data_IF_524394446426
#
_entry.id   IF_524394446426
#
_cell.length_a   1.000
_cell.length_b   1.000
_cell.length_c   1.000
_cell.angle_alpha   90.00
_cell.angle_beta   90.00
_cell.angle_gamma   90.00
#
_symmetry.space_group_name_H-M   'P 1'
#
loop_
_entity.id
_entity.type
_entity.pdbx_description
1 polymer ?
#
# COMPACT_ATOMS: atom_id res chain seq x y z
N UNK A 1 53.60 19.91 0.16
CA UNK A 1 52.43 18.73 -0.05
C UNK A 1 51.39 19.12 1.11
N UNK A 2 50.13 20.02 0.87
CA UNK A 2 48.90 19.95 1.94
C UNK A 2 48.88 19.10 2.67
N UNK A 3 49.44 19.53 4.12
CA UNK A 3 48.93 18.75 5.12
C UNK A 3 46.73 18.35 4.88
N UNK A 4 46.55 17.46 4.76
CA UNK A 4 45.00 16.51 4.90
C UNK A 4 44.62 16.30 6.61
N UNK A 5 44.45 17.77 6.73
CA UNK A 5 44.00 17.84 8.14
C UNK A 5 42.66 16.77 8.71
N UNK A 6 42.48 15.90 9.25
CA UNK A 6 41.79 14.90 9.73
C UNK A 6 41.26 15.60 10.55
N UNK A 7 39.90 15.37 10.16
CA UNK A 7 38.30 16.16 11.00
C UNK A 7 38.50 15.20 12.54
N UNK A 8 39.28 15.44 13.94
CA UNK A 8 39.06 15.75 15.02
C UNK A 8 38.20 16.76 15.44
N UNK A 9 36.76 16.39 15.25
CA UNK A 9 35.58 16.76 15.47
C UNK A 9 34.57 16.56 15.87
N UNK A 10 34.10 15.56 14.67
CA UNK A 10 33.25 15.14 15.17
C UNK A 10 32.82 14.36 15.53
N UNK A 11 33.69 13.26 16.24
CA UNK A 11 33.43 12.01 17.77
C UNK A 11 33.02 12.92 19.01
N UNK A 12 33.39 13.94 19.19
CA UNK A 12 33.21 14.28 20.81
C UNK A 12 32.06 14.43 20.85
N UNK A 13 30.61 14.92 20.04
CA UNK A 13 29.18 15.41 20.39
C UNK A 13 28.49 14.69 20.01
N UNK A 14 29.24 12.91 19.63
CA UNK A 14 27.06 12.04 19.43
C UNK A 14 27.96 10.44 19.88
N UNK A 15 29.05 10.43 20.83
CA UNK A 15 28.95 9.32 22.04
C UNK A 15 29.51 10.06 23.14
N UNK A 16 28.35 10.47 24.10
CA UNK A 16 28.48 11.10 25.55
C UNK A 16 29.50 10.20 25.94
N UNK A 17 30.90 10.57 26.90
CA UNK A 17 31.73 10.51 27.63
C UNK A 17 31.64 9.15 28.79
N UNK A 18 31.16 7.95 28.12
CA UNK A 18 31.43 6.62 28.77
C UNK A 18 31.98 5.50 27.79
N UNK A 19 32.88 5.68 26.95
CA UNK A 19 33.56 4.55 26.58
C UNK A 19 34.49 3.64 28.19
N UNK A 20 34.31 2.94 28.72
CA UNK A 20 35.27 2.42 29.61
C UNK A 20 35.90 1.24 28.47
N UNK A 21 37.21 1.36 28.95
CA UNK A 21 38.02 0.67 28.20
C UNK A 21 38.28 -1.14 28.55
N UNK A 22 37.45 -1.86 27.48
CA UNK A 22 36.82 -3.33 27.78
C UNK A 22 36.01 -3.65 27.21
N UNK A 23 35.15 -2.49 26.89
CA UNK A 23 33.85 -2.98 26.64
C UNK A 23 33.58 -2.60 24.58
N UNK A 24 34.04 -3.39 24.05
CA UNK A 24 33.46 -3.43 22.46
C UNK A 24 32.24 -4.10 23.06
N UNK A 25 31.20 -2.93 22.20
CA UNK A 25 29.86 -3.63 21.73
C UNK A 25 30.14 -4.63 20.74
N UNK A 26 29.74 -6.06 21.42
CA UNK A 26 29.32 -7.07 20.68
C UNK A 26 28.20 -7.38 19.46
N UNK A 27 27.74 -5.98 19.38
CA UNK A 27 26.92 -5.62 18.63
C UNK A 27 27.60 -4.81 17.52
N UNK A 28 28.03 -5.34 16.83
CA UNK A 28 27.96 -4.99 15.61
C UNK A 28 27.29 -6.31 14.63
N UNK A 29 26.36 -6.39 15.21
CA UNK A 29 25.44 -6.73 14.75
C UNK A 29 24.59 -5.99 13.51
N UNK A 30 25.18 -6.48 12.48
CA UNK A 30 24.24 -6.88 11.14
C UNK A 30 23.35 -5.03 10.75
N UNK A 31 24.94 -4.13 10.31
CA UNK A 31 23.91 -3.35 9.42
C UNK A 31 24.16 -4.22 7.78
N UNK A 32 23.02 -4.73 8.04
CA UNK A 32 22.48 -5.74 6.87
C UNK A 32 20.90 -6.46 7.37
N UNK A 33 20.17 -5.93 8.29
CA UNK A 33 18.38 -6.43 8.56
C UNK A 33 18.49 -5.31 7.79
N UNK A 34 17.73 -5.63 6.58
CA UNK A 34 16.79 -4.69 5.91
C UNK A 34 15.78 -4.35 6.93
N UNK A 35 15.22 -3.42 7.07
CA UNK A 35 14.50 -2.29 7.95
C UNK A 35 13.20 -2.84 6.90
N UNK A 36 12.96 -3.55 7.64
CA UNK A 36 11.55 -4.08 7.04
C UNK A 36 10.98 -2.71 7.37
N UNK A 37 10.17 -2.25 5.84
CA UNK A 37 9.15 -0.97 5.62
C UNK A 37 8.16 -1.56 6.73
N UNK A 38 8.44 -0.69 7.36
CA UNK A 38 6.85 -0.38 8.61
C UNK A 38 6.14 -0.36 7.92
N UNK A 39 5.09 -0.54 7.29
CA UNK A 39 4.23 0.14 6.63
C UNK A 39 3.12 0.57 7.56
N UNK A 40 2.45 0.97 6.65
CA UNK A 40 1.09 1.16 7.86
C UNK A 40 0.33 0.56 8.05
N UNK A 41 -0.43 0.41 9.39
CA UNK A 41 -1.55 -0.39 9.88
C UNK A 41 -2.43 -0.83 8.85
N UNK A 42 -3.29 0.20 8.26
CA UNK A 42 -3.78 -0.49 7.68
C UNK A 42 -3.81 -0.95 5.92
N UNK A 43 -2.17 -0.24 5.24
CA UNK A 43 -1.88 -0.87 4.29
C UNK A 43 -1.19 -2.41 4.70
N UNK A 44 -0.83 -2.48 5.80
CA UNK A 44 -0.43 -3.97 6.18
C UNK A 44 -1.41 -5.12 6.03
N UNK A 45 -2.61 -4.62 6.81
CA UNK A 45 -3.86 -5.24 7.26
C UNK A 45 -4.40 -5.73 5.63
N UNK A 46 -4.10 -4.80 4.70
CA UNK A 46 -4.51 -5.03 3.02
C UNK A 46 -3.57 -5.97 2.67
N UNK A 47 -2.26 -5.87 2.87
CA UNK A 47 -1.44 -6.71 2.25
C UNK A 47 -1.81 -8.65 2.74
N UNK A 48 -2.10 -8.60 4.03
CA UNK A 48 -2.45 -10.06 4.85
C UNK A 48 -3.50 -10.48 4.62
N UNK A 49 -4.82 -9.66 3.91
CA UNK A 49 -5.86 -10.32 3.33
C UNK A 49 -5.55 -10.45 2.06
N UNK A 50 -4.59 -9.93 0.60
CA UNK A 50 -4.61 -10.75 -0.21
C UNK A 50 -3.52 -11.96 0.03
N UNK A 51 -2.65 -11.87 0.86
CA UNK A 51 -2.23 -12.70 0.85
C UNK A 51 -2.71 -14.06 0.99
N UNK A 52 -4.14 -14.00 2.28
CA UNK A 52 -4.94 -15.20 2.60
C UNK A 52 -5.83 -15.69 1.57
N UNK A 53 -6.00 -14.32 0.80
CA UNK A 53 -6.89 -14.63 -0.38
C UNK A 53 -6.25 -15.62 -1.69
N UNK A 54 -4.76 -15.95 -1.63
CA UNK A 54 -4.04 -16.21 -2.27
C UNK A 54 -3.68 -15.82 -3.45
N UNK A 55 -3.91 -13.61 -3.40
CA UNK A 55 -2.98 -13.05 -4.20
C UNK A 55 -1.60 -12.75 -3.81
N UNK A 56 -1.06 -12.19 -4.55
CA UNK A 56 0.31 -11.56 -4.45
C UNK A 56 0.70 -10.23 -4.58
N UNK A 57 1.25 -9.48 -4.19
CA UNK A 57 1.76 -8.01 -4.50
C UNK A 57 3.38 -7.75 -4.33
N UNK A 58 3.63 -7.68 -5.62
CA UNK A 58 4.88 -6.68 -5.52
C UNK A 58 5.65 -5.95 -4.41
N UNK A 59 6.98 -5.53 -3.76
CA UNK A 59 7.54 -4.69 -2.94
C UNK A 59 7.28 -3.50 -3.81
N UNK A 60 7.07 -3.15 -4.97
CA UNK A 60 6.57 -1.60 -5.32
C UNK A 60 5.16 -1.27 -5.30
N UNK A 61 4.40 -2.75 -5.65
CA UNK A 61 2.90 -2.19 -5.44
C UNK A 61 2.49 -1.92 -3.53
N UNK A 62 3.56 -2.55 -2.79
CA UNK A 62 2.77 -2.70 -1.26
C UNK A 62 4.24 -1.43 -1.00
N UNK A 63 4.75 -1.06 -1.62
CA UNK A 63 4.82 0.62 -1.26
C UNK A 63 4.01 1.79 -2.12
N UNK A 64 3.64 1.43 -2.98
CA UNK A 64 2.20 2.14 -3.74
C UNK A 64 1.40 2.29 -2.54
N UNK A 65 0.84 1.34 -2.74
CA UNK A 65 -0.65 1.24 -1.55
C UNK A 65 -0.25 1.54 -0.20
N UNK A 66 0.71 1.76 0.08
CA UNK A 66 1.11 2.43 1.38
C UNK A 66 1.39 3.86 1.52
N UNK A 67 1.84 3.96 0.66
CA UNK A 67 1.71 5.77 0.04
C UNK A 67 0.42 6.35 0.19
N UNK A 68 -0.58 5.46 -0.58
CA UNK A 68 -1.74 5.99 -0.39
C UNK A 68 -2.49 5.90 0.59
N UNK A 69 -2.20 5.01 1.08
CA UNK A 69 -3.01 4.85 3.01
C UNK A 69 -2.22 6.24 3.67
N UNK A 70 -0.97 6.48 3.81
CA UNK A 70 -0.62 7.35 4.17
C UNK A 70 -0.92 8.77 4.29
N UNK A 71 -0.95 9.18 2.70
CA UNK A 71 -1.11 9.83 2.25
C UNK A 71 -2.83 10.42 2.35
N UNK A 72 -3.86 9.72 1.91
CA UNK A 72 -5.20 10.04 2.37
C UNK A 72 -5.14 10.12 3.81
N UNK A 73 -4.46 9.44 4.95
CA UNK A 73 -4.52 9.56 6.35
C UNK A 73 -3.96 11.35 6.48
N UNK A 74 -2.89 12.13 5.60
CA UNK A 74 -2.69 13.13 5.94
C UNK A 74 -3.47 14.25 5.39
N UNK A 75 -4.27 13.59 4.18
CA UNK A 75 -5.35 14.41 4.06
C UNK A 75 -6.78 14.39 4.34
N UNK A 76 -7.20 13.94 5.72
CA UNK A 76 -8.35 13.39 6.31
C UNK A 76 -9.55 12.87 5.38
N UNK A 77 -8.94 12.56 4.06
CA UNK A 77 -10.12 11.87 3.85
C UNK A 77 -10.02 10.09 3.52
N UNK A 78 -9.07 9.91 4.33
CA UNK A 78 -8.87 8.26 4.92
C UNK A 78 -10.54 7.69 6.11
N UNK A 79 -10.44 8.91 6.27
CA UNK A 79 -12.25 8.35 7.55
C UNK A 79 -13.15 8.14 6.70
N UNK A 80 -13.92 8.94 6.11
CA UNK A 80 -14.62 9.01 5.66
C UNK A 80 -14.87 7.59 4.13
N UNK A 81 -13.97 7.57 3.77
CA UNK A 81 -13.81 6.49 2.58
C UNK A 81 -14.66 5.22 3.43
N UNK A 82 -15.51 4.54 2.49
CA UNK A 82 -16.06 2.99 2.84
C UNK A 82 -15.38 1.87 2.19
N UNK A 83 -15.26 2.03 1.34
CA UNK A 83 -14.47 0.66 0.01
C UNK A 83 -13.89 1.67 -0.48
N UNK A 84 -12.56 0.75 -0.76
CA UNK A 84 -11.20 1.40 -1.78
C UNK A 84 -10.67 0.03 -2.60
N UNK A 85 -10.64 0.23 -3.99
CA UNK A 85 -10.17 -1.19 -4.01
C UNK A 85 -8.84 -0.79 -5.27
N UNK A 86 -7.86 -0.91 -5.26
CA UNK A 86 -6.27 -0.44 -5.48
C UNK A 86 -6.14 -1.04 -6.97
N UNK A 87 -6.90 -2.20 -7.15
CA UNK A 87 -6.65 -3.09 -8.44
C UNK A 87 -5.19 -3.63 -8.48
N UNK A 88 -4.62 -4.01 -7.71
CA UNK A 88 -2.79 -4.25 -7.69
C UNK A 88 -2.89 -5.80 -7.61
N UNK A 89 -1.80 -6.22 -7.85
CA UNK A 89 -1.56 -7.61 -7.73
C UNK A 89 -1.55 -8.73 -8.66
N UNK A 90 -2.23 -8.22 -9.89
CA UNK A 90 -2.18 -8.93 -11.22
C UNK A 90 -3.51 -10.16 -11.20
N UNK A 91 -4.41 -9.64 -10.29
CA UNK A 91 -5.19 -11.81 -9.84
C UNK A 91 -6.41 -10.98 -9.34
N UNK A 92 -7.61 -11.70 -9.40
CA UNK A 92 -8.67 -10.92 -9.31
C UNK A 92 -8.51 -11.59 -8.02
N UNK A 93 -8.31 -12.49 -6.86
CA UNK A 93 -7.70 -12.86 -5.68
C UNK A 93 -7.23 -11.11 -4.77
N UNK A 94 -6.49 -10.42 -5.33
CA UNK A 94 -6.11 -9.37 -4.94
C UNK A 94 -6.81 -8.15 -5.37
N UNK A 95 -7.05 -7.87 -6.67
CA UNK A 95 -7.88 -7.32 -7.13
C UNK A 95 -9.56 -7.10 -6.38
N UNK A 96 -9.69 -8.24 -5.61
CA UNK A 96 -11.11 -8.32 -4.96
C UNK A 96 -11.27 -7.57 -3.97
N UNK A 97 -9.68 -7.24 -2.97
CA UNK A 97 -9.41 -6.99 -2.15
C UNK A 97 -9.89 -5.54 -1.49
N UNK A 98 -10.63 -5.26 -0.59
CA UNK A 98 -11.03 -3.85 -0.24
C UNK A 98 -9.75 -3.19 0.70
N UNK A 99 -9.28 -2.11 0.41
CA UNK A 99 -8.38 -1.85 0.96
C UNK A 99 -8.81 -1.43 2.95
N UNK A 100 -9.66 -0.41 2.77
CA UNK A 100 -10.79 -0.07 4.14
C UNK A 100 -10.77 -1.49 5.23
N UNK A 101 -11.27 -2.35 4.42
CA UNK A 101 -11.44 -3.05 5.79
C UNK A 101 -11.82 -4.89 4.93
N UNK A 102 -12.11 -5.82 5.83
CA UNK A 102 -12.40 -7.03 5.20
C UNK A 102 -14.05 -7.22 4.58
N UNK A 103 -14.57 -5.91 5.14
CA UNK A 103 -16.19 -6.30 4.07
C UNK A 103 -15.87 -5.15 2.75
N UNK A 104 -16.89 -5.78 2.33
CA UNK A 104 -17.50 -5.59 0.82
C UNK A 104 -16.41 -5.86 -0.25
N UNK A 105 -15.65 -7.25 0.21
CA UNK A 105 -14.91 -7.81 -0.52
C UNK A 105 -15.66 -8.05 -2.17
N UNK A 106 -15.18 -7.93 -3.46
CA UNK A 106 -15.07 -7.87 -4.61
C UNK A 106 -15.38 -9.35 -4.90
N UNK A 107 -16.43 -9.85 -5.85
CA UNK A 107 -16.74 -10.67 -6.84
C UNK A 107 -16.23 -10.36 -7.92
N UNK A 108 -15.48 -11.13 -9.00
CA UNK A 108 -15.50 -10.75 -10.04
C UNK A 108 -16.48 -11.35 -11.04
N UNK A 109 -17.26 -11.20 -12.06
CA UNK A 109 -17.64 -12.25 -13.25
C UNK A 109 -16.59 -12.89 -14.20
N UNK A 110 -16.83 -13.60 -15.10
CA UNK A 110 -16.23 -14.14 -16.03
C UNK A 110 -15.80 -12.75 -17.17
N UNK A 111 -14.65 -12.65 -17.77
CA UNK A 111 -14.17 -11.67 -18.80
C UNK A 111 -13.54 -10.66 -18.49
N UNK A 112 -12.70 -10.85 -17.16
CA UNK A 112 -12.15 -9.99 -16.83
C UNK A 112 -10.33 -10.24 -17.39
N UNK A 113 -9.85 -9.19 -17.28
CA UNK A 113 -8.02 -9.53 -17.80
C UNK A 113 -7.51 -8.77 -16.40
N UNK A 114 -6.78 -9.67 -15.68
CA UNK A 114 -6.17 -9.00 -14.62
C UNK A 114 -4.19 -8.60 -14.87
N UNK A 115 -4.21 -7.36 -14.43
CA UNK A 115 -2.18 -6.86 -14.55
C UNK A 115 -2.24 -6.19 -13.45
N UNK A 116 -0.95 -6.04 -13.28
CA UNK A 116 0.16 -4.84 -11.83
C UNK A 116 -0.61 -3.64 -12.21
N UNK A 117 -1.27 -3.16 -13.06
CA UNK A 117 -1.50 -1.94 -13.46
C UNK A 117 -2.66 -1.72 -13.95
N UNK A 118 -3.66 -2.74 -12.98
CA UNK A 118 -5.26 -2.56 -13.36
C UNK A 118 -5.92 -3.64 -13.72
N UNK A 119 -7.09 -3.62 -14.16
CA UNK A 119 -8.20 -4.75 -14.91
C UNK A 119 -8.94 -3.76 -15.36
N UNK A 120 -9.02 -4.97 -16.72
CA UNK A 120 -9.81 -4.87 -18.01
C UNK A 120 -10.99 -5.62 -18.23
N UNK A 121 -11.72 -5.01 -18.47
CA UNK A 121 -13.34 -5.94 -18.82
C UNK A 121 -13.33 -6.22 -20.09
N UNK A 122 -13.80 -7.34 -20.45
CA UNK A 122 -14.52 -7.54 -21.87
C UNK A 122 -15.25 -6.36 -22.93
N UNK A 123 -16.11 -5.37 -22.01
CA UNK A 123 -16.86 -4.51 -22.49
C UNK A 123 -18.06 -5.32 -22.51
N UNK A 124 -18.37 -5.96 -22.42
CA UNK A 124 -20.01 -6.57 -22.56
C UNK A 124 -20.71 -7.51 -21.37
N UNK A 125 -20.05 -7.96 -20.84
CA UNK A 125 -20.47 -8.91 -19.68
C UNK A 125 -20.18 -9.04 -17.74
N UNK A 126 -18.70 -8.75 -18.49
CA UNK A 126 -17.53 -8.18 -17.36
C UNK A 126 -18.39 -7.46 -16.15
N UNK A 127 -18.58 -7.92 -14.81
CA UNK A 127 -18.82 -6.94 -13.63
C UNK A 127 -17.91 -7.66 -12.04
N UNK A 128 -18.17 -6.23 -11.51
CA UNK A 128 -17.64 -7.10 -9.65
C UNK A 128 -18.88 -6.24 -9.55
N UNK A 129 -19.14 -7.73 -8.51
CA UNK A 129 -20.02 -7.22 -7.10
C UNK A 129 -19.34 -7.21 -5.98
N UNK A 130 -19.50 -5.81 -5.05
CA UNK A 130 -18.97 -6.02 -4.04
C UNK A 130 -19.47 -5.95 -2.59
N UNK A 131 -21.09 -5.75 -3.02
CA UNK A 131 -22.14 -6.35 -1.61
C UNK A 131 -21.92 -4.90 -1.26
N UNK A 132 -21.49 -3.80 -1.47
CA UNK A 132 -21.67 -2.60 -0.80
C UNK A 132 -22.73 -1.56 -1.08
N UNK A 133 -23.95 -1.93 -0.28
CA UNK A 133 -25.23 -1.32 -0.61
C UNK A 133 -25.21 0.28 -0.22
N UNK A 134 -25.62 1.12 -1.04
CA UNK A 134 -25.13 2.46 -0.87
C UNK A 134 -26.49 3.10 0.18
N UNK A 135 -27.40 2.69 0.20
CA UNK A 135 -28.66 3.15 1.03
C UNK A 135 -28.13 2.48 2.49
N UNK A 136 -27.68 1.73 2.56
CA UNK A 136 -27.13 1.48 4.22
C UNK A 136 -25.86 1.96 4.11
N UNK A 137 -25.05 2.11 3.77
CA UNK A 137 -23.58 2.96 4.08
C UNK A 137 -23.25 4.23 3.74
N UNK A 138 -24.03 4.71 3.22
CA UNK A 138 -24.08 6.57 2.40
C UNK A 138 -24.99 7.17 3.07
N UNK A 139 -25.27 8.26 3.07
CA UNK A 139 -26.08 9.37 3.05
C UNK A 139 -26.46 10.29 2.15
N UNK A 140 -27.95 10.62 1.50
CA UNK A 140 -28.07 11.43 0.39
C UNK A 140 -27.34 12.69 0.26
N UNK A 141 -26.86 12.97 1.40
CA UNK A 141 -26.39 14.58 1.42
C UNK A 141 -24.76 14.26 1.35
N UNK A 142 -23.80 13.05 1.45
CA UNK A 142 -22.49 12.74 1.27
C UNK A 142 -22.36 11.44 0.95
N UNK A 143 -22.07 11.28 -0.34
CA UNK A 143 -22.00 10.51 -1.04
C UNK A 143 -21.00 10.26 -2.54
N UNK A 144 -20.04 9.84 -2.19
CA UNK A 144 -18.79 10.18 -3.23
C UNK A 144 -18.51 8.66 -4.07
N UNK A 145 -18.24 9.06 -5.27
CA UNK A 145 -17.68 7.83 -6.23
C UNK A 145 -16.82 8.36 -6.98
N UNK A 146 -15.75 7.38 -7.14
CA UNK A 146 -14.83 7.69 -8.38
C UNK A 146 -14.34 6.36 -8.69
N UNK A 147 -14.04 6.49 -9.53
CA UNK A 147 -13.18 5.59 -10.66
C UNK A 147 -12.52 5.69 -11.39
N UNK A 148 -11.27 5.41 -11.68
CA UNK A 148 -9.97 5.80 -12.50
C UNK A 148 -9.88 5.13 -13.69
N UNK A 149 -10.26 5.18 -15.00
CA UNK A 149 -9.62 4.93 -16.17
C UNK A 149 -8.46 5.44 -16.93
N UNK A 150 -8.16 3.88 -16.92
CA UNK A 150 -6.61 4.46 -17.78
C UNK A 150 -6.83 4.49 -19.40
N UNK A 151 -7.84 3.24 -20.08
CA UNK A 151 -8.13 3.32 -21.72
C UNK A 151 -9.85 3.15 -21.65
N UNK A 152 -9.74 4.17 -22.52
CA UNK A 152 -10.94 4.27 -23.47
C UNK A 152 -10.91 2.62 -24.13
N UNK A 153 -12.21 2.25 -23.73
CA UNK A 153 -12.59 1.42 -24.82
C UNK A 153 -12.87 1.77 -25.90
N UNK A 154 -12.35 1.38 -27.34
CA UNK A 154 -12.98 2.10 -28.94
C UNK A 154 -14.40 1.86 -28.73
N UNK A 155 -15.21 2.29 -28.33
CA UNK A 155 -16.49 1.68 -28.69
C UNK A 155 -17.32 3.50 -28.90
N UNK A 156 -18.05 3.84 -30.07
CA UNK A 156 -18.56 5.49 -29.79
C UNK A 156 -19.47 5.12 -28.96
N UNK A 157 -20.57 6.25 -28.20
CA UNK A 157 -21.31 6.13 -27.27
C UNK A 157 -22.14 6.79 -28.75
#
# INVERSE_FOLDING_TARGET
MPDFGIMRGFNDKLFGDKLVAGQLPTQLGVIGSQQALDFDADAQAFFDRVTAAGGTLSATEKAAVNTLVVQMKLDGTWTPMKAIYPMVGASAAACAQNLKSSSFTGTFSSGWTFASTGVKSNGSSAFMETGFNAANNLTTTNAHFTIYVREKLGGGW
#
